data_IF_931304261346
#
_entry.id   IF_931304261346
#
_cell.length_a   1.000
_cell.length_b   1.000
_cell.length_c   1.000
_cell.angle_alpha   90.00
_cell.angle_beta   90.00
_cell.angle_gamma   90.00
#
_symmetry.space_group_name_H-M   'P 1'
#
loop_
_entity.id
_entity.type
_entity.pdbx_description
1 polymer ?
#
# COMPACT_ATOMS: atom_id res chain seq x y z
N UNK A 1 6.19 -1.85 -33.32
CA UNK A 1 6.63 -0.65 -32.13
C UNK A 1 6.62 0.52 -33.44
N UNK A 2 6.77 0.50 -34.67
CA UNK A 2 6.30 1.93 -35.55
C UNK A 2 4.93 1.74 -35.74
N UNK A 3 4.41 0.80 -36.16
CA UNK A 3 3.02 1.17 -36.71
C UNK A 3 2.03 1.26 -35.19
N UNK A 4 2.14 0.87 -33.95
CA UNK A 4 2.03 1.59 -32.51
C UNK A 4 1.94 3.19 -32.79
N UNK A 5 3.19 3.43 -32.84
CA UNK A 5 3.38 4.99 -32.80
C UNK A 5 2.59 5.80 -33.37
N UNK A 6 2.39 5.30 -34.58
CA UNK A 6 1.92 6.20 -35.78
C UNK A 6 -0.14 6.47 -35.77
N UNK A 7 -0.39 5.39 -34.65
CA UNK A 7 -1.33 5.29 -33.95
C UNK A 7 -1.81 6.82 -32.74
N UNK A 8 -0.97 7.14 -32.42
CA UNK A 8 -0.78 7.90 -31.29
C UNK A 8 -0.59 9.49 -31.76
N UNK A 9 -1.22 10.29 -30.84
CA UNK A 9 -1.41 11.59 -31.06
C UNK A 9 0.47 12.10 -30.94
N UNK A 10 1.46 12.50 -32.11
CA UNK A 10 2.40 13.25 -31.99
C UNK A 10 2.59 14.33 -30.73
N UNK A 11 1.62 14.55 -30.39
CA UNK A 11 1.93 16.15 -29.90
C UNK A 11 2.16 15.47 -28.35
N UNK A 12 3.19 15.50 -27.62
CA UNK A 12 3.52 15.53 -25.91
C UNK A 12 3.92 14.34 -25.87
N UNK A 13 4.11 13.49 -27.04
CA UNK A 13 5.25 12.25 -26.42
C UNK A 13 6.86 12.48 -26.91
N UNK A 14 7.85 12.62 -26.17
CA UNK A 14 9.02 12.69 -26.68
C UNK A 14 10.42 11.79 -27.17
N UNK A 15 9.81 10.53 -26.57
CA UNK A 15 9.77 9.23 -26.90
C UNK A 15 9.12 8.02 -26.50
N UNK A 16 9.60 7.16 -27.35
CA UNK A 16 8.47 6.19 -26.76
C UNK A 16 9.60 4.58 -27.06
N UNK A 17 9.47 3.54 -25.98
CA UNK A 17 10.31 2.42 -26.10
C UNK A 17 9.34 1.40 -26.22
N UNK A 18 9.92 0.28 -25.96
CA UNK A 18 9.29 -0.51 -26.00
C UNK A 18 8.40 -0.87 -24.37
N UNK A 19 9.47 -0.39 -23.81
CA UNK A 19 9.00 -0.16 -22.08
C UNK A 19 8.52 0.56 -21.51
N UNK A 20 8.10 1.79 -22.31
CA UNK A 20 7.57 3.11 -21.71
C UNK A 20 7.45 4.38 -22.86
N UNK A 21 6.70 5.25 -22.21
CA UNK A 21 6.31 6.45 -23.29
C UNK A 21 7.39 7.97 -22.08
N UNK A 22 8.16 8.55 -22.50
CA UNK A 22 8.49 10.06 -22.55
C UNK A 22 7.54 10.74 -22.52
N UNK A 23 6.96 11.54 -21.89
CA UNK A 23 5.88 12.39 -22.33
C UNK A 23 6.54 14.49 -21.94
N UNK A 24 6.14 15.49 -22.48
CA UNK A 24 6.94 16.20 -22.52
C UNK A 24 6.49 17.27 -21.00
N UNK A 25 7.09 17.94 -19.88
CA UNK A 25 7.15 18.51 -19.04
C UNK A 25 5.85 18.93 -18.98
N UNK A 26 4.92 19.20 -19.69
CA UNK A 26 3.49 20.38 -19.74
C UNK A 26 2.77 20.27 -20.85
N UNK A 27 2.62 18.71 -20.89
CA UNK A 27 1.46 18.18 -21.98
C UNK A 27 0.03 18.79 -21.34
N UNK A 28 -0.26 19.87 -22.37
CA UNK A 28 -1.72 19.31 -22.11
C UNK A 28 -2.78 18.59 -21.79
N UNK A 29 -3.78 19.34 -20.69
CA UNK A 29 -4.88 18.49 -20.53
C UNK A 29 -5.33 17.50 -21.16
N UNK A 30 -6.23 17.84 -22.32
CA UNK A 30 -6.92 17.45 -23.13
C UNK A 30 -6.30 16.64 -24.20
N UNK A 31 -4.80 17.14 -24.60
CA UNK A 31 -4.04 16.32 -25.08
C UNK A 31 -3.26 14.73 -24.26
N UNK A 32 -3.19 15.40 -23.16
CA UNK A 32 -2.80 13.87 -22.00
C UNK A 32 -4.12 12.59 -22.30
N UNK A 33 -5.64 13.21 -22.08
CA UNK A 33 -6.65 12.95 -22.04
C UNK A 33 -6.84 11.22 -23.35
N UNK A 34 -6.28 12.81 -24.71
CA UNK A 34 -6.74 11.90 -25.43
C UNK A 34 -5.35 11.20 -26.20
N UNK A 35 -4.26 10.71 -25.31
CA UNK A 35 -3.00 10.10 -25.75
C UNK A 35 -3.88 8.80 -24.31
N UNK A 36 -4.29 9.05 -22.98
CA UNK A 36 -4.85 8.12 -22.19
C UNK A 36 -5.86 7.27 -22.99
N UNK A 37 -6.91 7.96 -23.57
CA UNK A 37 -7.83 7.22 -24.35
C UNK A 37 -7.18 6.48 -25.57
N UNK A 38 -6.74 6.89 -26.41
CA UNK A 38 -5.81 6.14 -27.51
C UNK A 38 -5.22 4.93 -27.46
N UNK A 39 -4.10 5.05 -26.05
CA UNK A 39 -3.62 3.71 -25.56
C UNK A 39 -4.28 2.89 -24.91
N UNK A 40 -5.34 2.85 -24.03
CA UNK A 40 -6.21 2.05 -23.84
C UNK A 40 -6.89 1.25 -24.87
N UNK A 41 -7.28 1.97 -25.87
CA UNK A 41 -7.75 1.57 -26.98
C UNK A 41 -7.24 0.62 -27.70
N UNK A 42 -5.69 0.63 -27.85
CA UNK A 42 -4.91 0.11 -28.99
C UNK A 42 -5.13 -1.42 -27.30
N UNK A 43 -4.26 -1.04 -26.02
CA UNK A 43 -4.44 -2.28 -25.63
C UNK A 43 -5.78 -3.04 -25.77
N UNK A 44 -6.77 -2.61 -26.36
CA UNK A 44 -8.06 -3.51 -26.14
C UNK A 44 -7.62 -4.80 -27.94
N UNK A 45 -6.99 -3.99 -28.93
CA UNK A 45 -7.09 -4.51 -30.01
C UNK A 45 -5.66 -5.18 -30.40
N UNK A 46 -4.50 -4.90 -29.68
CA UNK A 46 -3.03 -4.99 -30.45
C UNK A 46 -2.75 -6.56 -28.84
N UNK A 47 -3.08 -7.33 -29.34
CA UNK A 47 -2.95 -8.78 -28.42
C UNK A 47 -1.14 -8.73 -28.13
N UNK A 48 -0.62 -8.73 -29.26
CA UNK A 48 1.32 -8.92 -29.66
C UNK A 48 1.19 -7.92 -28.67
N UNK A 49 1.25 -7.04 -28.38
CA UNK A 49 2.00 -5.16 -27.71
C UNK A 49 1.42 -5.32 -26.34
N UNK A 50 0.98 -6.00 -25.62
CA UNK A 50 -0.05 -5.96 -24.51
C UNK A 50 1.33 -5.69 -23.37
N UNK A 51 2.26 -6.19 -23.20
CA UNK A 51 3.33 -5.75 -22.46
C UNK A 51 3.81 -4.26 -22.51
N UNK A 52 4.11 -3.76 -23.65
CA UNK A 52 4.35 -2.35 -24.11
C UNK A 52 3.16 -1.18 -23.80
N UNK A 53 1.75 -1.78 -24.16
CA UNK A 53 0.69 -1.46 -24.03
C UNK A 53 0.38 -0.60 -22.27
N UNK A 54 0.48 -1.74 -22.09
CA UNK A 54 0.68 -1.86 -20.56
C UNK A 54 1.57 -0.40 -19.70
N UNK A 55 3.24 -0.84 -20.73
CA UNK A 55 4.19 0.27 -19.79
C UNK A 55 3.78 1.97 -20.14
N UNK A 56 3.17 1.76 -21.49
CA UNK A 56 2.84 2.88 -21.96
C UNK A 56 1.57 3.86 -21.15
N UNK A 57 0.56 3.07 -20.88
CA UNK A 57 -0.40 3.08 -19.70
C UNK A 57 -0.28 3.28 -18.83
N UNK A 58 1.02 2.63 -17.99
CA UNK A 58 1.48 3.33 -16.82
C UNK A 58 2.32 4.80 -16.91
N UNK A 59 2.92 4.67 -17.53
CA UNK A 59 3.86 6.25 -17.66
C UNK A 59 2.87 7.44 -18.06
N UNK A 60 1.63 7.16 -18.77
CA UNK A 60 0.58 8.20 -18.80
C UNK A 60 -0.34 8.95 -17.65
N UNK A 61 -0.95 7.52 -16.73
CA UNK A 61 -1.47 7.30 -15.72
C UNK A 61 -0.67 7.64 -14.55
N UNK A 62 0.43 7.48 -14.61
CA UNK A 62 1.97 8.25 -13.45
C UNK A 62 1.96 9.81 -13.82
N UNK A 63 2.12 10.05 -15.38
CA UNK A 63 2.74 11.52 -15.51
C UNK A 63 1.49 12.64 -15.32
N UNK A 64 -0.07 12.02 -15.50
CA UNK A 64 -1.36 12.65 -14.79
C UNK A 64 -1.64 13.15 -13.50
N UNK A 65 -0.66 12.60 -12.44
CA UNK A 65 -0.39 12.16 -11.23
C UNK A 65 -1.84 12.52 -10.67
N UNK A 66 -2.31 13.41 -9.69
CA UNK A 66 -3.83 13.66 -9.31
C UNK A 66 -4.79 13.75 -10.35
N UNK A 67 -4.46 14.69 -11.29
CA UNK A 67 -5.37 14.91 -12.58
C UNK A 67 -6.01 13.73 -12.94
N UNK A 68 -5.13 12.48 -12.89
CA UNK A 68 -5.57 10.65 -13.18
C UNK A 68 -6.20 9.99 -12.20
N UNK A 69 -6.55 11.05 -11.14
CA UNK A 69 -7.40 10.43 -10.19
C UNK A 69 -8.79 10.32 -10.28
N UNK A 70 -9.68 8.56 -10.44
CA UNK A 70 -10.61 7.85 -10.84
C UNK A 70 -10.66 7.34 -12.23
N UNK A 71 -9.81 7.56 -13.08
CA UNK A 71 -8.97 6.59 -14.52
C UNK A 71 -8.83 5.82 -14.62
N UNK A 72 -8.10 5.10 -13.48
CA UNK A 72 -7.42 3.65 -13.69
C UNK A 72 -8.61 2.77 -13.45
N UNK A 73 -9.87 2.90 -13.09
CA UNK A 73 -10.80 1.46 -13.23
C UNK A 73 -11.74 1.77 -14.89
N UNK A 74 -11.53 3.20 -15.05
CA UNK A 74 -12.13 3.45 -16.73
C UNK A 74 -11.37 3.36 -17.88
N UNK A 75 -9.77 3.96 -17.61
CA UNK A 75 -8.59 3.02 -18.54
C UNK A 75 -8.76 1.21 -18.68
N UNK A 76 -8.90 0.44 -17.63
CA UNK A 76 -8.49 -0.21 -17.20
C UNK A 76 -9.57 -1.11 -18.08
N UNK A 77 -11.11 -0.85 -17.80
CA UNK A 77 -11.78 -1.31 -18.45
C UNK A 77 -12.04 -0.99 -20.31
N UNK A 78 -11.45 0.33 -20.46
CA UNK A 78 -11.07 0.54 -22.00
C UNK A 78 -10.14 0.00 -22.91
N UNK A 79 -8.87 -0.35 -22.16
CA UNK A 79 -7.86 -1.30 -22.08
C UNK A 79 -8.63 -2.86 -22.05
N UNK A 80 -9.11 -3.12 -21.83
CA UNK A 80 -9.33 -4.96 -21.49
C UNK A 80 -8.53 -5.14 -20.42
N UNK A 81 -7.80 -4.29 -19.41
CA UNK A 81 -7.23 -5.11 -18.07
C UNK A 81 -7.97 -5.14 -16.96
N UNK A 82 -7.67 -5.87 -16.19
CA UNK A 82 -7.78 -6.08 -14.62
C UNK A 82 -7.20 -4.40 -13.95
N UNK A 83 -8.60 -3.71 -13.16
CA UNK A 83 -7.84 -2.03 -12.53
C UNK A 83 -6.79 -2.33 -11.57
N UNK A 84 -6.43 -3.34 -11.17
CA UNK A 84 -5.49 -3.46 -10.25
C UNK A 84 -3.78 -3.99 -11.13
N UNK A 85 -4.46 -4.56 -12.34
CA UNK A 85 -3.13 -4.48 -13.54
C UNK A 85 -2.94 -2.86 -13.82
N UNK A 86 -4.07 -1.99 -13.95
CA UNK A 86 -3.24 -0.66 -14.40
C UNK A 86 -2.83 0.37 -13.38
N UNK A 87 -3.14 -0.49 -12.22
CA UNK A 87 -2.83 0.28 -10.40
C UNK A 87 -1.64 -0.23 -10.68
N UNK A 88 -0.74 -1.22 -10.63
CA UNK A 88 0.25 -2.21 -10.39
C UNK A 88 1.37 -1.45 -11.84
N UNK A 89 1.11 -1.18 -13.04
CA UNK A 89 1.48 -0.61 -13.81
C UNK A 89 1.82 0.92 -13.53
N UNK A 90 0.87 1.85 -13.18
CA UNK A 90 1.24 2.96 -12.48
C UNK A 90 1.94 3.51 -11.67
N UNK A 91 2.20 2.44 -10.89
CA UNK A 91 2.64 2.40 -9.46
C UNK A 91 4.53 2.21 -10.18
N UNK A 92 4.72 0.55 -10.55
CA UNK A 92 5.93 0.76 -11.33
C UNK A 92 6.29 2.12 -12.16
N UNK A 93 5.86 2.69 -13.30
CA UNK A 93 6.14 3.67 -13.98
C UNK A 93 6.25 4.80 -12.99
N UNK A 94 5.84 5.13 -11.86
CA UNK A 94 5.93 6.43 -10.85
C UNK A 94 7.23 5.71 -9.82
N UNK A 95 7.99 4.40 -10.37
CA UNK A 95 9.04 4.49 -9.50
C UNK A 95 10.50 3.75 -10.45
N UNK A 96 10.31 3.19 -11.47
CA UNK A 96 10.93 3.06 -12.40
C UNK A 96 10.55 3.87 -13.58
N UNK A 97 11.43 5.45 -13.73
CA UNK A 97 11.18 6.26 -14.97
C UNK A 97 11.63 5.89 -16.34
N UNK A 98 11.10 6.16 -17.56
CA UNK A 98 11.48 5.85 -19.20
C UNK A 98 13.18 4.93 -18.92
N UNK A 99 13.90 6.03 -18.24
CA UNK A 99 15.45 6.45 -18.29
C UNK A 99 16.06 5.28 -17.58
N UNK A 100 15.41 4.77 -16.50
CA UNK A 100 15.98 3.51 -15.54
C UNK A 100 15.45 2.40 -15.86
N UNK A 101 14.64 1.96 -16.98
CA UNK A 101 14.26 0.68 -17.34
C UNK A 101 15.36 0.22 -18.00
N UNK A 102 16.29 -0.96 -17.93
CA UNK A 102 16.57 -1.94 -18.66
C UNK A 102 15.97 -2.62 -19.87
N UNK A 103 16.43 -2.28 -20.95
CA UNK A 103 16.00 -2.70 -22.49
C UNK A 103 15.83 -4.17 -22.63
N UNK A 104 17.00 -5.11 -21.92
CA UNK A 104 17.21 -6.31 -22.41
C UNK A 104 15.95 -7.08 -21.43
N UNK A 105 15.56 -6.37 -20.42
CA UNK A 105 14.41 -6.84 -19.31
C UNK A 105 13.33 -6.65 -20.06
N UNK A 106 12.12 -7.89 -19.89
CA UNK A 106 10.56 -7.50 -20.13
C UNK A 106 10.38 -7.00 -19.28
N UNK A 107 9.02 -6.07 -19.15
CA UNK A 107 8.00 -5.66 -19.18
C UNK A 107 7.46 -6.02 -17.08
N UNK A 108 7.80 -7.26 -17.62
CA UNK A 108 7.41 -8.63 -15.92
C UNK A 108 8.51 -8.46 -15.09
N UNK A 109 9.89 -8.37 -15.22
CA UNK A 109 11.13 -8.18 -14.28
C UNK A 109 10.53 -6.86 -14.14
N UNK A 110 10.43 -5.82 -14.56
CA UNK A 110 10.39 -4.02 -13.62
C UNK A 110 8.95 -4.23 -12.81
N UNK A 111 7.79 -5.37 -13.13
CA UNK A 111 7.04 -5.59 -12.12
C UNK A 111 7.49 -6.51 -10.54
N UNK A 112 8.39 -7.14 -11.13
CA UNK A 112 8.40 -8.17 -9.54
C UNK A 112 9.49 -7.51 -9.25
N UNK A 113 10.25 -6.03 -9.26
CA UNK A 113 11.02 -5.48 -8.37
C UNK A 113 10.38 -4.71 -7.92
N UNK A 114 9.12 -3.49 -8.44
CA UNK A 114 8.73 -2.24 -8.19
C UNK A 114 7.92 -2.59 -7.72
N UNK A 115 7.04 -3.72 -7.55
CA UNK A 115 5.95 -4.13 -6.60
C UNK A 115 6.42 -4.78 -5.01
N UNK A 116 7.93 -5.00 -4.79
CA UNK A 116 8.80 -5.14 -4.10
C UNK A 116 8.99 -4.41 -3.53
N UNK A 117 10.11 -3.71 -3.87
CA UNK A 117 10.62 -2.56 -3.44
C UNK A 117 9.67 -0.79 -3.97
N UNK A 118 10.31 -0.12 -3.11
CA UNK A 118 10.09 0.69 -3.33
C UNK A 118 11.38 2.33 -2.97
N UNK A 119 12.60 1.48 -2.34
CA UNK A 119 13.93 2.34 -2.40
C UNK A 119 14.51 1.86 -4.34
N UNK A 120 15.19 2.98 -4.30
CA UNK A 120 15.45 3.38 -5.88
C UNK A 120 16.92 2.27 -5.63
N UNK A 121 17.40 2.50 -4.65
CA UNK A 121 18.85 1.21 -4.85
C UNK A 121 18.38 -0.02 -5.22
N UNK A 122 17.66 -0.04 -3.85
CA UNK A 122 17.16 -1.51 -4.28
C UNK A 122 16.48 -2.14 -5.64
N UNK A 123 15.76 -1.05 -6.33
CA UNK A 123 15.27 -1.24 -7.42
C UNK A 123 16.29 -1.65 -8.56
N UNK A 124 17.37 -0.62 -8.69
CA UNK A 124 18.85 -0.99 -9.87
C UNK A 124 19.49 -1.93 -9.54
N UNK A 125 19.12 -2.61 -8.17
CA UNK A 125 20.25 -3.58 -7.69
C UNK A 125 19.76 -4.59 -8.83
N UNK A 126 18.24 -5.48 -8.22
CA UNK A 126 17.39 -6.31 -8.70
C UNK A 126 17.44 -5.98 -10.19
N UNK A 127 17.48 -5.37 -10.66
CA UNK A 127 17.03 -5.32 -12.02
C UNK A 127 18.51 -5.81 -12.61
N UNK A 128 19.41 -5.26 -12.58
CA UNK A 128 20.98 -5.42 -12.61
C UNK A 128 21.69 -6.64 -12.36
N UNK A 129 21.00 -7.41 -11.26
CA UNK A 129 21.29 -8.89 -10.84
C UNK A 129 20.42 -9.55 -11.95
N UNK A 130 19.16 -9.39 -12.49
CA UNK A 130 18.08 -10.19 -13.22
C UNK A 130 19.04 -9.88 -14.99
N UNK A 131 19.49 -8.33 -15.07
CA UNK A 131 19.89 -8.54 -16.60
C UNK A 131 21.84 -9.17 -16.56
N UNK A 132 22.55 -9.15 -15.40
CA UNK A 132 23.50 -9.68 -15.71
C UNK A 132 23.78 -11.19 -15.57
N UNK A 133 22.35 -11.64 -14.62
CA UNK A 133 23.09 -13.19 -14.71
C UNK A 133 21.96 -13.79 -15.99
N UNK A 134 21.26 -13.21 -16.55
CA UNK A 134 20.43 -13.56 -17.70
C UNK A 134 18.91 -14.13 -16.62
N UNK A 135 18.30 -13.56 -15.39
CA UNK A 135 17.34 -14.49 -14.66
C UNK A 135 16.01 -14.22 -15.62
N UNK A 136 15.25 -15.84 -15.46
CA UNK A 136 13.87 -14.99 -15.71
C UNK A 136 13.14 -14.57 -14.81
N UNK A 137 11.56 -14.37 -15.20
CA UNK A 137 10.78 -13.46 -14.00
C UNK A 137 10.57 -14.40 -13.13
N UNK A 138 10.89 -15.83 -13.45
CA UNK A 138 10.28 -16.95 -12.13
C UNK A 138 11.37 -17.03 -11.18
N UNK A 139 12.88 -16.99 -12.05
CA UNK A 139 14.15 -16.76 -10.95
C UNK A 139 14.07 -15.51 -9.85
N UNK A 140 13.91 -15.00 -10.57
CA UNK A 140 13.97 -12.83 -10.16
C UNK A 140 12.93 -13.47 -8.76
N UNK A 141 11.87 -13.17 -9.34
CA UNK A 141 10.96 -13.34 -8.05
C UNK A 141 11.17 -14.54 -6.93
N UNK A 142 11.86 -15.44 -7.00
CA UNK A 142 11.79 -16.28 -6.07
C UNK A 142 13.15 -15.86 -5.12
N UNK A 143 14.17 -15.00 -5.77
CA UNK A 143 15.59 -14.45 -5.37
C UNK A 143 14.52 -13.09 -4.47
N UNK A 144 14.26 -12.39 -4.95
CA UNK A 144 13.33 -11.36 -3.70
C UNK A 144 12.49 -11.41 -3.10
N UNK A 145 11.73 -12.79 -3.27
CA UNK A 145 11.03 -13.12 -2.10
C UNK A 145 11.98 -13.72 -0.79
N UNK A 146 12.89 -14.60 -1.09
CA UNK A 146 14.40 -15.08 -0.45
C UNK A 146 14.87 -13.65 0.51
N UNK A 147 15.16 -12.67 -0.33
CA UNK A 147 16.19 -11.52 0.30
C UNK A 147 14.98 -11.04 1.11
N UNK A 148 13.80 -10.51 1.12
CA UNK A 148 12.20 -9.67 1.45
C UNK A 148 12.17 -10.94 2.82
N UNK A 149 12.36 -11.82 3.09
CA UNK A 149 12.29 -13.04 3.82
C UNK A 149 13.54 -12.62 5.12
N UNK A 150 14.48 -12.59 4.22
CA UNK A 150 15.77 -12.69 4.81
C UNK A 150 15.47 -11.35 6.01
N UNK A 151 15.51 -10.48 5.05
CA UNK A 151 15.59 -9.17 5.94
C UNK A 151 14.51 -8.88 6.85
N UNK A 152 13.37 -9.22 6.26
CA UNK A 152 12.02 -9.01 7.36
C UNK A 152 12.38 -10.48 9.11
N UNK A 153 13.10 -11.12 8.74
CA UNK A 153 13.49 -12.39 9.56
C UNK A 153 14.66 -11.51 10.39
N UNK A 154 15.34 -10.53 9.87
CA UNK A 154 16.87 -9.93 10.36
C UNK A 154 16.24 -8.50 11.19
N UNK A 155 14.71 -8.15 10.63
CA UNK A 155 14.48 -6.85 11.28
C UNK A 155 13.09 -7.11 12.09
N UNK A 156 12.60 -8.84 12.33
CA UNK A 156 11.99 -8.56 13.01
C UNK A 156 11.64 -8.74 14.85
N UNK A 157 10.89 -7.74 15.02
CA UNK A 157 10.59 -7.44 16.86
C UNK A 157 9.66 -8.39 17.59
N UNK A 158 10.19 -9.92 17.32
CA UNK A 158 9.13 -10.73 17.93
C UNK A 158 8.26 -10.86 19.07
N UNK A 159 9.25 -9.82 20.28
CA UNK A 159 8.72 -9.61 21.19
C UNK A 159 7.32 -8.40 21.40
N UNK A 160 7.59 -7.30 20.21
CA UNK A 160 6.21 -6.44 20.49
C UNK A 160 5.24 -6.82 19.22
N UNK A 161 5.38 -7.55 18.82
CA UNK A 161 3.68 -7.92 18.21
C UNK A 161 3.13 -8.95 18.82
N UNK A 162 3.63 -9.87 19.54
CA UNK A 162 3.20 -10.42 21.27
C UNK A 162 2.56 -9.58 21.99
N UNK A 163 3.24 -8.44 22.37
CA UNK A 163 2.65 -7.80 23.23
C UNK A 163 1.56 -6.49 22.63
N UNK A 164 1.48 -6.44 21.78
CA UNK A 164 0.48 -6.06 20.89
C UNK A 164 -1.14 -6.88 20.56
N UNK A 165 -0.75 -7.91 20.48
CA UNK A 165 -1.77 -9.00 20.00
C UNK A 165 -2.60 -9.46 21.12
N UNK A 166 -1.78 -9.48 22.79
CA UNK A 166 -1.85 -9.80 23.73
C UNK A 166 -3.19 -8.57 23.98
N UNK A 167 -2.70 -7.67 24.11
CA UNK A 167 -3.33 -6.17 24.68
C UNK A 167 -4.88 -6.09 23.97
N UNK A 168 -4.84 -6.34 22.20
CA UNK A 168 -6.13 -6.79 21.81
C UNK A 168 -7.17 -7.73 21.95
N UNK A 169 -6.30 -9.02 22.47
CA UNK A 169 -7.25 -9.60 23.28
C UNK A 169 -7.93 -9.68 24.28
N UNK A 170 -7.15 -9.10 25.15
CA UNK A 170 -7.56 -8.66 26.49
C UNK A 170 -8.56 -7.53 26.34
N UNK A 171 -8.84 -6.59 25.67
CA UNK A 171 -9.30 -5.09 25.25
C UNK A 171 -10.85 -6.24 24.61
N UNK A 172 -10.65 -7.27 24.27
CA UNK A 172 -11.98 -7.78 23.19
C UNK A 172 -12.56 -8.44 24.77
N UNK A 173 -12.05 -8.94 25.46
CA UNK A 173 -12.48 -9.69 26.53
C UNK A 173 -13.13 -9.24 27.80
N UNK A 174 -12.83 -7.47 27.86
CA UNK A 174 -13.31 -7.19 28.95
C UNK A 174 -14.49 -6.47 28.26
N UNK A 175 -14.78 -6.00 27.03
CA UNK A 175 -16.06 -5.55 25.75
C UNK A 175 -16.76 -6.73 26.32
N UNK A 176 -16.59 -7.79 26.04
CA UNK A 176 -17.36 -8.72 26.06
C UNK A 176 -18.25 -8.92 27.11
N UNK A 177 -17.34 -9.05 28.62
CA UNK A 177 -17.85 -8.88 29.99
C UNK A 177 -18.62 -7.82 30.51
N UNK A 178 -18.09 -6.48 29.89
CA UNK A 178 -19.02 -5.63 30.19
C UNK A 178 -20.37 -5.18 29.25
N UNK A 179 -20.61 -5.74 28.44
CA UNK A 179 -21.59 -6.19 27.66
C UNK A 179 -22.71 -7.41 28.12
N UNK A 180 -21.93 -8.02 28.87
CA UNK A 180 -22.83 -9.14 29.47
C UNK A 180 -23.13 -9.09 30.60
N UNK A 181 -22.45 -8.08 31.74
CA UNK A 181 -23.10 -7.28 33.09
C UNK A 181 -24.03 -6.29 32.82
N UNK A 182 -23.68 -5.41 31.83
CA UNK A 182 -25.01 -4.19 31.19
C UNK A 182 -26.35 -4.95 31.07
N UNK A 183 -26.59 -6.51 30.51
CA UNK A 183 -27.92 -7.04 30.53
C UNK A 183 -28.11 -7.51 31.43
N UNK A 184 -27.24 -7.65 32.58
CA UNK A 184 -27.96 -8.21 34.29
C UNK A 184 -28.37 -7.34 35.11
N UNK A 185 -28.41 -5.81 34.77
CA UNK A 185 -28.09 -5.01 35.40
C UNK A 185 -29.73 -5.48 36.53
N UNK A 186 -30.79 -5.55 35.57
CA UNK A 186 -32.01 -5.72 36.51
C UNK A 186 -32.21 -7.00 37.83
N UNK A 187 -30.75 -7.63 37.73
CA UNK A 187 -30.54 -8.61 38.68
C UNK A 187 -29.39 -8.41 39.77
N UNK A 188 -28.50 -7.94 39.44
CA UNK A 188 -27.64 -7.20 40.69
C UNK A 188 -28.07 -6.12 41.31
N UNK A 189 -28.69 -5.16 40.67
CA UNK A 189 -29.51 -4.12 41.15
C UNK A 189 -30.54 -4.00 42.12
N UNK A 190 -30.73 -5.20 42.50
CA UNK A 190 -32.03 -5.92 43.77
C UNK A 190 -31.12 -6.38 44.77
N UNK A 191 -29.72 -7.01 44.77
CA UNK A 191 -28.87 -7.30 46.10
C UNK A 191 -28.88 -6.94 46.98
N UNK A 192 -28.81 -7.49 48.26
CA UNK A 192 -28.27 -7.04 49.76
C UNK A 192 -26.92 -6.40 49.83
N UNK A 193 -26.61 -5.72 50.70
CA UNK A 193 -25.64 -4.72 50.56
C UNK A 193 -24.59 -6.19 50.90
N UNK A 194 -25.01 -7.32 51.67
CA UNK A 194 -24.19 -8.44 52.01
C UNK A 194 -23.86 -9.31 50.82
N UNK A 195 -24.50 -9.30 49.96
CA UNK A 195 -24.64 -10.12 49.08
C UNK A 195 -23.62 -9.56 47.57
N UNK A 196 -23.83 -7.86 47.87
CA UNK A 196 -22.61 -7.19 46.99
C UNK A 196 -21.33 -7.22 47.38
N UNK A 197 -21.29 -7.71 48.41
CA UNK A 197 -19.36 -7.28 49.41
C UNK A 197 -18.92 -9.13 48.87
N UNK A 198 -19.74 -10.19 49.09
CA UNK A 198 -19.44 -11.40 49.20
C UNK A 198 -19.26 -11.57 47.11
N UNK A 199 -20.01 -10.80 46.75
CA UNK A 199 -19.49 -10.49 45.19
C UNK A 199 -18.46 -9.76 44.72
N UNK A 200 -18.18 -8.62 46.04
CA UNK A 200 -16.47 -8.03 45.98
C UNK A 200 -15.09 -8.81 45.83
N UNK A 201 -15.58 -9.80 47.11
CA UNK A 201 -14.59 -11.18 47.37
C UNK A 201 -14.37 -11.70 45.92
N UNK A 202 -15.22 -12.55 45.50
CA UNK A 202 -15.26 -13.14 43.96
C UNK A 202 -14.89 -12.32 43.12
N UNK A 203 -14.97 -11.10 42.94
CA UNK A 203 -14.30 -9.85 41.76
C UNK A 203 -13.17 -9.41 42.24
N UNK A 204 -12.52 -9.16 43.34
CA UNK A 204 -10.97 -8.78 43.92
C UNK A 204 -10.42 -8.09 42.54
N UNK A 205 -9.58 -9.64 42.25
CA UNK A 205 -8.63 -9.12 41.02
C UNK A 205 -8.98 -8.46 39.87
N UNK A 206 -10.16 -8.34 39.89
CA UNK A 206 -10.86 -7.72 38.48
C UNK A 206 -10.84 -6.15 39.28
N UNK A 207 -11.15 -5.92 40.55
CA UNK A 207 -11.22 -4.26 41.31
C UNK A 207 -10.05 -3.90 41.05
N UNK A 208 -8.67 -4.63 41.39
CA UNK A 208 -7.75 -4.66 42.04
C UNK A 208 -7.22 -4.02 40.18
N UNK A 209 -7.61 -4.96 39.29
CA UNK A 209 -7.00 -4.73 37.87
C UNK A 209 -7.82 -2.67 37.87
N UNK A 210 -8.81 -2.69 37.77
CA UNK A 210 -9.71 -1.73 37.44
C UNK A 210 -8.89 -0.06 38.24
N UNK A 211 -8.27 -0.42 39.63
CA UNK A 211 -7.89 0.76 40.35
C UNK A 211 -6.31 0.84 39.69
N UNK A 212 -5.72 -0.38 39.49
CA UNK A 212 -4.48 -0.40 38.26
C UNK A 212 -4.55 0.68 37.52
N UNK A 213 -5.66 0.60 36.79
CA UNK A 213 -5.95 1.05 35.59
C UNK A 213 -6.29 2.58 35.60
N UNK A 214 -7.28 2.84 36.52
CA UNK A 214 -7.64 4.41 36.80
C UNK A 214 -6.16 5.23 37.18
N UNK A 215 -5.18 4.42 37.95
CA UNK A 215 -4.26 5.27 38.38
C UNK A 215 -2.94 5.54 37.19
N UNK A 216 -3.26 4.61 36.12
CA UNK A 216 -2.29 4.47 35.31
C UNK A 216 -2.97 5.68 34.20
N UNK A 217 -4.40 6.17 33.92
CA UNK A 217 -5.01 6.85 33.12
C UNK A 217 -4.71 8.14 33.80
N UNK A 218 -4.39 8.53 34.87
CA UNK A 218 -3.89 9.70 36.00
C UNK A 218 -2.61 10.08 35.51
N UNK A 219 -1.45 8.87 35.73
CA UNK A 219 -0.10 9.38 35.61
C UNK A 219 0.23 10.25 34.31
N UNK A 220 -0.97 9.56 33.11
CA UNK A 220 -0.42 9.95 31.76
C UNK A 220 -1.45 11.64 30.96
N UNK A 221 -1.48 11.69 32.05
CA UNK A 221 -1.67 13.18 31.72
C UNK A 221 -1.47 14.42 32.59
N UNK A 222 -0.55 14.41 33.82
CA UNK A 222 0.50 15.20 34.02
C UNK A 222 1.56 15.57 33.52
N UNK A 223 2.08 14.78 32.47
CA UNK A 223 3.00 14.74 31.53
C UNK A 223 3.33 15.60 30.52
N UNK A 224 2.15 16.44 29.84
CA UNK A 224 2.06 17.29 29.33
C UNK A 224 2.25 18.66 29.81
N UNK A 225 3.90 19.36 29.34
CA UNK A 225 3.77 20.90 29.30
C UNK A 225 3.17 21.98 29.68
N UNK A 226 2.28 22.16 30.37
CA UNK A 226 1.74 23.76 29.87
C UNK A 226 2.88 25.03 29.09
N UNK A 227 2.55 25.12 27.99
CA UNK A 227 2.83 26.49 27.43
C UNK A 227 2.55 27.80 28.26
N UNK A 228 3.72 28.44 28.68
CA UNK A 228 3.50 29.48 29.23
C UNK A 228 3.38 30.45 28.52
N UNK A 229 2.19 31.24 27.52
CA UNK A 229 2.05 32.45 27.70
C UNK A 229 2.63 33.35 28.24
N UNK A 230 3.91 34.06 27.36
CA UNK A 230 3.65 35.58 27.93
C UNK A 230 3.51 36.58 26.74
N UNK A 231 3.06 37.11 27.53
CA UNK A 231 2.41 38.74 26.52
C UNK A 231 3.56 39.54 26.71
N UNK A 232 3.44 40.24 25.42
CA UNK A 232 3.31 41.48 25.37
C UNK A 232 3.46 41.90 23.91
#
# INVERSE_FOLDING_TARGET
MPQLLAELPSVGIEGATRLGLSLAPQMDTDAWRHLVTRVAGLARTATGARQTLTAWLGDALAYGGVRGRGLITECAEAAGFDPGTLRNAKMVCSRIPVSRRHDALTWTHHCEVALVFSEQTQIELWLSIAEVEGLSTSALRRRIRASAAYEYRRQSPEAAAETSVAVFRLMRELRAASRSLARTLDVWGKWSPTAAELALQDLQYLAEFIDAMRLKATVGSQSAPRRAQHGK
#
